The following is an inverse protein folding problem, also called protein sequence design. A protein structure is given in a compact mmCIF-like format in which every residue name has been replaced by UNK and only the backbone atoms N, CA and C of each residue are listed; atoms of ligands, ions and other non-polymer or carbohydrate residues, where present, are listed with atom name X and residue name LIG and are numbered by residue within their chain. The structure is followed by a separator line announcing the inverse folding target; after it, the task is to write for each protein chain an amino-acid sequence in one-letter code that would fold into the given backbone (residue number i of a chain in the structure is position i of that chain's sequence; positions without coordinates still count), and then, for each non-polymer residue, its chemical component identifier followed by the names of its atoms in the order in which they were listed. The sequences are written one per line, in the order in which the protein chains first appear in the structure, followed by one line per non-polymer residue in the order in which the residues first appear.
data_IF_169056610476
#
_entry.id   IF_169056610476
#
_cell.length_a   1.000
_cell.length_b   1.000
_cell.length_c   1.000
_cell.angle_alpha   90.00
_cell.angle_beta   90.00
_cell.angle_gamma   90.00
#
_symmetry.space_group_name_H-M   'P 1'
#
loop_
_entity.id
_entity.type
_entity.pdbx_description
1 polymer ?
#
# COMPACT_ATOMS: atom_id res chain seq x y z
N UNK A 1 15.80 -6.00 -8.09
CA UNK A 1 14.81 -6.53 -8.97
C UNK A 1 13.35 -6.62 -8.03
N UNK A 2 12.65 -5.34 -8.53
CA UNK A 2 11.63 -5.13 -7.20
C UNK A 2 10.63 -6.34 -7.24
N UNK A 3 9.87 -6.04 -6.07
CA UNK A 3 9.61 -8.36 -5.51
C UNK A 3 7.90 -7.36 -6.33
N UNK A 4 8.03 -8.19 -6.96
CA UNK A 4 6.51 -7.93 -7.67
C UNK A 4 5.82 -8.99 -7.30
N UNK A 5 6.07 -9.46 -6.49
CA UNK A 5 4.96 -11.18 -5.89
C UNK A 5 4.24 -10.74 -4.55
N UNK A 6 3.24 -11.03 -4.62
CA UNK A 6 2.15 -10.66 -3.85
C UNK A 6 2.44 -11.24 -2.40
N UNK A 7 2.24 -10.58 -1.28
CA UNK A 7 2.34 -11.26 -0.25
C UNK A 7 1.26 -11.66 0.68
N UNK A 8 1.13 -12.54 1.86
CA UNK A 8 0.77 -12.70 2.84
C UNK A 8 0.51 -11.59 3.93
N UNK A 9 -0.41 -10.98 4.49
CA UNK A 9 -0.27 -9.98 5.68
C UNK A 9 -1.46 -10.11 6.17
N UNK A 10 -1.33 -11.11 7.15
CA UNK A 10 -2.18 -12.17 7.70
C UNK A 10 -3.08 -13.29 7.34
N UNK A 11 -4.41 -13.11 6.36
CA UNK A 11 -4.78 -14.25 5.71
C UNK A 11 -5.27 -13.37 4.72
N UNK A 12 -4.92 -12.42 4.15
CA UNK A 12 -5.30 -11.67 2.88
C UNK A 12 -3.97 -11.10 1.80
N UNK A 13 -3.86 -12.09 0.65
CA UNK A 13 -2.86 -11.23 -0.43
C UNK A 13 -2.73 -9.83 -0.57
N UNK A 14 -1.82 -9.24 -0.25
CA UNK A 14 -1.55 -7.98 -0.49
C UNK A 14 -0.14 -7.63 -1.43
N UNK A 15 -0.40 -6.48 -2.37
CA UNK A 15 0.45 -5.76 -3.33
C UNK A 15 0.48 -4.67 -3.52
N UNK A 16 1.95 -3.88 -3.06
CA UNK A 16 1.58 -2.50 -2.86
C UNK A 16 2.43 -2.10 -4.41
N UNK A 17 1.51 -0.78 -4.95
CA UNK A 17 2.49 -0.29 -6.27
C UNK A 17 2.79 1.27 -5.66
N UNK A 18 3.75 1.63 -6.17
CA UNK A 18 4.10 3.35 -6.36
C UNK A 18 3.92 3.56 -7.56
N UNK A 19 3.26 4.97 -7.84
CA UNK A 19 2.50 5.24 -8.89
C UNK A 19 2.83 6.90 -9.09
N UNK A 20 3.55 7.63 -8.24
CA UNK A 20 3.97 9.04 -8.22
C UNK A 20 4.66 9.20 -7.19
N UNK A 21 5.73 9.00 -7.56
CA UNK A 21 6.95 9.64 -6.75
C UNK A 21 7.62 10.90 -7.52
N UNK A 22 6.45 12.17 -6.91
CA UNK A 22 7.19 13.08 -7.38
C UNK A 22 8.31 13.61 -6.44
N UNK A 23 9.30 14.45 -6.43
CA UNK A 23 10.10 14.65 -5.52
C UNK A 23 9.76 15.48 -3.76
N UNK A 24 8.61 15.53 -4.32
CA UNK A 24 8.15 15.56 -2.86
C UNK A 24 6.52 15.00 -1.74
N UNK A 25 6.17 14.11 -2.61
CA UNK A 25 5.09 12.81 -2.68
C UNK A 25 4.97 11.62 -3.17
N UNK A 26 5.15 10.84 -2.89
CA UNK A 26 4.97 9.05 -2.84
C UNK A 26 3.42 9.03 -3.10
N UNK A 27 2.85 8.50 -3.73
CA UNK A 27 1.49 7.72 -4.16
C UNK A 27 1.86 5.94 -3.39
N UNK A 28 1.02 5.20 -2.84
CA UNK A 28 0.92 3.57 -2.82
C UNK A 28 -0.36 3.53 -2.94
N UNK A 29 -0.79 2.86 -3.88
CA UNK A 29 -1.59 1.77 -3.82
C UNK A 29 -1.48 0.35 -3.61
N UNK A 30 -2.57 -0.19 -2.63
CA UNK A 30 -2.44 -1.86 -1.98
C UNK A 30 -3.40 -2.16 -2.75
N UNK A 31 -3.60 -3.42 -3.61
CA UNK A 31 -4.41 -4.43 -3.98
C UNK A 31 -4.23 -5.36 -2.46
N UNK A 32 -5.37 -5.61 -2.66
CA UNK A 32 -5.32 -6.18 -1.43
C UNK A 32 -6.84 -7.58 -1.60
N UNK A 33 -6.43 -9.06 -2.32
CA UNK A 33 -7.27 -10.38 -2.19
C UNK A 33 -8.49 -10.18 -1.66
N UNK A 34 -9.17 -10.20 -1.57
CA UNK A 34 -10.89 -10.67 -0.80
C UNK A 34 -11.67 -11.41 -1.41
N UNK A 35 -12.56 -11.48 -0.60
CA UNK A 35 -13.78 -13.22 -1.24
C UNK A 35 -14.92 -12.22 -1.65
N UNK A 36 -15.40 -11.19 -0.93
CA UNK A 36 -16.43 -10.18 -1.48
C UNK A 36 -16.05 -8.91 -1.42
N UNK A 37 -16.91 -8.04 -2.34
CA UNK A 37 -17.28 -6.47 -2.45
C UNK A 37 -17.12 -6.21 -0.67
N UNK A 38 -16.12 -5.29 -0.29
CA UNK A 38 -16.73 -4.41 1.43
C UNK A 38 -16.44 -5.14 2.58
N UNK A 39 -15.37 -6.15 1.79
CA UNK A 39 -15.08 -7.21 3.53
C UNK A 39 -13.97 -6.59 3.91
N UNK A 40 -13.72 -5.57 3.31
CA UNK A 40 -12.97 -4.81 4.17
C UNK A 40 -12.79 -3.11 4.26
N UNK A 41 -13.03 -3.00 5.66
CA UNK A 41 -13.29 -1.40 5.85
C UNK A 41 -11.62 -0.50 5.59
N UNK A 42 -11.66 0.90 5.72
CA UNK A 42 -10.43 1.63 5.79
C UNK A 42 -9.86 1.52 7.00
N UNK A 43 -10.23 1.19 8.31
CA UNK A 43 -9.78 0.55 9.30
C UNK A 43 -9.23 -0.41 9.64
N UNK A 44 -9.32 -1.55 8.79
CA UNK A 44 -8.52 -2.92 8.63
C UNK A 44 -7.39 -2.55 8.29
N UNK A 45 -7.03 -2.11 6.95
CA UNK A 45 -5.20 -1.71 6.15
C UNK A 45 -4.48 -0.40 6.91
N UNK A 46 -3.49 -0.59 6.94
CA UNK A 46 -2.71 0.50 7.46
C UNK A 46 -1.56 0.34 6.52
N UNK A 47 -0.73 1.24 6.09
CA UNK A 47 0.21 1.30 5.08
C UNK A 47 1.74 2.66 5.71
N UNK A 48 2.74 1.85 6.05
CA UNK A 48 4.03 2.36 6.32
C UNK A 48 5.12 2.53 4.85
N UNK A 49 5.51 4.00 4.54
CA UNK A 49 6.53 3.91 3.91
C UNK A 49 7.91 4.45 4.30
N UNK A 50 8.59 3.74 3.51
CA UNK A 50 9.85 4.09 4.69
C UNK A 50 10.88 4.58 3.04
N UNK A 51 11.67 5.59 3.48
CA UNK A 51 12.36 6.01 2.26
C UNK A 51 13.86 6.76 3.06
N UNK A 52 14.93 6.64 2.04
CA UNK A 52 16.11 6.93 2.93
C UNK A 52 16.68 6.62 4.65
N UNK A 53 16.01 5.29 4.76
CA UNK A 53 15.77 4.99 6.30
C UNK A 53 14.69 5.70 7.33
N UNK A 54 13.82 6.46 6.75
CA UNK A 54 13.27 7.44 7.62
C UNK A 54 11.36 7.39 6.94
N UNK A 55 10.40 6.27 8.18
CA UNK A 55 9.41 6.79 7.79
C UNK A 55 8.62 7.78 7.55
N UNK A 56 7.67 8.11 6.23
CA UNK A 56 7.35 9.12 5.78
C UNK A 56 5.68 9.38 6.45
N UNK A 57 5.26 10.47 6.84
CA UNK A 57 4.16 10.75 7.24
C UNK A 57 3.27 10.31 6.23
N UNK A 58 2.02 9.81 6.35
CA UNK A 58 0.28 9.57 5.78
C UNK A 58 -0.29 11.04 5.65
N UNK A 59 0.04 11.63 4.05
CA UNK A 59 -0.74 12.79 3.63
C UNK A 59 -2.36 12.99 3.47
N UNK A 60 -2.87 11.48 3.02
CA UNK A 60 -3.45 11.40 2.17
C UNK A 60 -3.69 10.03 2.40
N UNK A 61 -4.99 8.87 3.40
CA UNK A 61 -5.46 7.46 3.63
C UNK A 61 -7.08 7.83 2.84
N UNK A 62 -7.28 6.15 2.49
CA UNK A 62 -8.55 5.89 2.39
C UNK A 62 -9.43 6.64 2.93
N UNK A 63 -10.79 6.56 2.26
CA UNK A 63 -11.85 7.66 2.62
C UNK A 63 -12.64 6.74 3.81
N UNK A 64 -12.85 6.91 5.04
CA UNK A 64 -13.31 6.61 6.09
C UNK A 64 -14.82 5.30 5.52
N UNK A 65 -14.58 4.55 5.80
CA UNK A 65 -16.01 3.27 5.22
C UNK A 65 -15.13 1.87 4.77
N UNK A 66 -15.67 1.19 3.59
CA UNK A 66 -15.93 0.05 2.81
C UNK A 66 -14.98 0.27 2.08
N UNK A 67 -13.57 -0.55 1.96
CA UNK A 67 -12.76 -0.12 0.91
C UNK A 67 -13.64 -0.30 -0.48
N UNK A 68 -13.06 0.11 -1.55
CA UNK A 68 -13.80 0.62 -3.18
C UNK A 68 -13.01 -1.08 -3.42
N UNK A 69 -14.01 -1.90 -4.35
CA UNK A 69 -13.39 -3.24 -4.71
C UNK A 69 -13.89 -3.67 -6.26
N UNK A 70 -12.97 -3.77 -6.71
CA UNK A 70 -13.25 -4.55 -8.49
C UNK A 70 -13.17 -5.49 -8.33
N UNK A 71 -14.39 -6.20 -8.99
CA UNK A 71 -14.59 -7.86 -9.26
C UNK A 71 -14.70 -8.05 -10.73
N UNK A 72 -13.89 -9.54 -10.76
CA UNK A 72 -13.57 -9.57 -12.19
C UNK A 72 -14.08 -11.33 -11.99
N UNK A 73 -13.18 -11.82 -12.26
CA UNK A 73 -13.19 -13.29 -11.57
C UNK A 73 -12.67 -13.66 -10.14
N UNK A 74 -12.34 -12.76 -9.49
CA UNK A 74 -12.08 -12.91 -8.17
C UNK A 74 -12.46 -11.13 -7.67
N UNK A 75 -11.91 -10.98 -6.37
CA UNK A 75 -12.85 -9.61 -5.61
C UNK A 75 -11.30 -8.80 -5.29
N UNK A 76 -10.79 -7.76 -5.79
CA UNK A 76 -9.91 -7.06 -4.83
C UNK A 76 -10.43 -5.84 -4.30
N UNK A 77 -10.08 -5.60 -3.15
CA UNK A 77 -10.35 -4.41 -2.41
C UNK A 77 -8.85 -3.46 -2.92
N UNK A 78 -8.33 -2.10 -3.02
CA UNK A 78 -7.69 -1.55 -3.22
C UNK A 78 -7.68 -0.23 -1.95
N UNK A 79 -6.54 0.15 -1.50
CA UNK A 79 -6.27 1.30 -0.42
C UNK A 79 -5.09 2.37 -0.85
N UNK A 80 -5.70 3.48 -0.93
CA UNK A 80 -4.79 4.86 -2.22
C UNK A 80 -4.28 5.50 -0.88
N UNK A 81 -2.92 5.42 -0.66
CA UNK A 81 -2.33 6.40 0.08
C UNK A 81 -1.22 6.99 -0.45
N UNK A 82 -1.24 8.84 0.27
CA UNK A 82 -0.16 9.49 -0.52
C UNK A 82 0.49 9.53 1.12
N UNK A 83 2.02 10.00 1.00
CA UNK A 83 3.15 10.15 1.98
C UNK A 83 3.67 11.56 1.58
N UNK A 84 3.68 12.40 2.85
CA UNK A 84 4.87 13.23 2.33
C UNK A 84 6.40 12.85 2.54
N UNK A 85 6.81 13.53 1.24
CA UNK A 85 8.40 13.40 1.00
C UNK A 85 9.15 14.78 0.81
N UNK A 86 9.08 15.56 1.57
CA UNK A 86 9.36 17.21 0.94
C UNK A 86 11.07 17.01 0.55
N UNK A 87 11.77 16.08 1.09
CA UNK A 87 13.14 15.51 1.06
C UNK A 87 13.59 14.85 -0.29
N UNK A 88 12.56 14.18 -0.52
CA UNK A 88 12.66 14.02 -2.35
C UNK A 88 13.55 12.37 -1.91
N UNK A 89 13.42 11.80 -0.83
CA UNK A 89 13.68 10.74 -0.44
C UNK A 89 13.66 9.62 -1.58
N UNK A 90 14.36 8.90 -1.94
CA UNK A 90 14.05 7.28 -2.72
C UNK A 90 13.45 6.48 -1.85
N UNK A 91 11.84 6.03 -2.19
CA UNK A 91 11.60 4.93 -1.38
C UNK A 91 12.38 3.73 -1.35
N UNK A 92 11.76 2.87 0.01
CA UNK A 92 12.63 1.89 0.48
C UNK A 92 11.93 0.41 0.06
N UNK A 93 10.78 0.60 1.51
CA UNK A 93 10.30 -0.26 1.38
C UNK A 93 8.83 0.06 2.05
N UNK A 94 7.74 -0.68 1.72
CA UNK A 94 6.40 -0.50 2.41
C UNK A 94 6.00 -1.86 3.35
N UNK A 95 5.57 -1.18 4.08
CA UNK A 95 5.00 -2.35 4.84
C UNK A 95 3.11 -2.21 5.06
N UNK A 96 2.44 -2.93 4.57
CA UNK A 96 0.96 -3.37 4.33
C UNK A 96 0.86 -3.88 5.91
N UNK A 97 0.24 -3.61 6.37
CA UNK A 97 -0.96 -4.44 7.38
C UNK A 97 -2.43 -4.37 7.33
N UNK A 98 -2.79 -5.55 7.05
CA UNK A 98 -4.43 -6.04 7.25
C UNK A 98 -4.87 -6.77 8.43
N UNK A 99 -5.77 -5.88 9.10
CA UNK A 99 -6.29 -6.44 10.71
C UNK A 99 -4.96 -7.36 11.70
N UNK A 100 -4.08 -6.84 11.33
CA UNK A 100 -2.88 -6.83 12.76
C UNK A 100 -1.99 -7.69 12.01
N UNK A 101 -1.95 -8.17 10.92
CA UNK A 101 -1.09 -9.16 9.67
C UNK A 101 0.04 -8.25 9.24
N UNK A 102 1.32 -8.47 8.50
CA UNK A 102 1.71 -7.38 8.26
C UNK A 102 2.42 -8.35 6.87
N UNK A 103 2.70 -7.74 5.59
CA UNK A 103 3.62 -8.14 4.85
C UNK A 103 4.89 -6.61 4.35
N UNK A 104 6.00 -7.33 4.47
CA UNK A 104 7.02 -5.84 3.44
C UNK A 104 7.33 -5.92 2.32
N UNK A 105 7.51 -4.91 1.66
CA UNK A 105 8.15 -5.46 0.59
C UNK A 105 8.86 -4.63 -0.09
N UNK A 106 10.42 -4.70 -0.12
CA UNK A 106 11.28 -3.56 -1.23
C UNK A 106 11.05 -2.84 -2.41
N UNK A 107 11.03 -1.64 -2.19
CA UNK A 107 10.19 -0.72 -3.22
C UNK A 107 11.63 -0.11 -4.09
N UNK A 108 12.84 -0.74 -3.50
CA UNK A 108 13.72 0.69 -3.53
C UNK A 108 13.93 0.12 -5.26
N UNK A 109 13.39 0.13 -6.35
CA UNK A 109 13.94 -0.24 -7.15
C UNK A 109 12.17 0.19 -8.54
N UNK A 110 11.27 0.11 -7.21
CA UNK A 110 10.08 0.85 -8.19
C UNK A 110 10.29 2.39 -8.41
N UNK A 111 10.76 3.44 -8.65
CA UNK A 111 11.17 4.59 -9.16
C UNK A 111 12.37 4.44 -10.12
N UNK A 112 11.98 4.01 -11.49
CA UNK A 112 13.11 4.39 -12.73
C UNK A 112 12.52 5.02 -14.10
#
# INVERSE_FOLDING_TARGET
MNDETPRLAGDFWVYPSLHEVTGTSVRVNVAIAVEQPFDLQDSDVAVELVAGGQSLSVAEAPVPGPLPAIQMTGANAYALYRFDNPDGLAPESVTVTVRGGSATFDVSLAVG
#
